data_IF_135156944041
#
_entry.id   IF_135156944041
#
_cell.length_a   1.000
_cell.length_b   1.000
_cell.length_c   1.000
_cell.angle_alpha   90.00
_cell.angle_beta   90.00
_cell.angle_gamma   90.00
#
_symmetry.space_group_name_H-M   'P 1'
#
loop_
_entity.id
_entity.type
_entity.pdbx_description
1 polymer ?
#
# COMPACT_ATOMS: atom_id res chain seq x y z
N UNK A 1 14.86 -7.43 30.66
CA UNK A 1 14.66 -6.53 29.41
C UNK A 1 13.51 -6.53 29.29
N UNK A 2 13.59 -5.84 28.06
CA UNK A 2 11.76 -5.53 27.92
C UNK A 2 11.95 -5.75 25.86
N UNK A 3 10.52 -5.69 25.50
CA UNK A 3 10.09 -6.21 24.32
C UNK A 3 9.27 -4.73 23.72
N UNK A 4 8.98 -4.11 23.19
CA UNK A 4 8.40 -2.98 22.81
C UNK A 4 8.02 -2.81 21.00
N UNK A 5 7.26 -2.68 20.57
CA UNK A 5 6.86 -2.53 19.19
C UNK A 5 7.26 -1.04 19.23
N UNK A 6 8.11 -0.65 17.95
CA UNK A 6 8.60 0.80 17.36
C UNK A 6 7.75 1.07 16.75
N UNK A 7 7.93 2.69 16.34
CA UNK A 7 6.99 4.01 15.65
C UNK A 7 7.12 3.43 14.29
N UNK A 8 8.29 2.38 13.69
CA UNK A 8 8.87 2.18 12.67
C UNK A 8 7.92 0.62 12.20
N UNK A 9 7.10 0.25 13.17
CA UNK A 9 6.73 -1.16 13.00
C UNK A 9 7.51 -2.07 13.05
N UNK A 10 8.93 -2.08 13.69
CA UNK A 10 9.67 -3.18 14.06
C UNK A 10 9.46 -3.45 15.63
N UNK A 11 10.55 -4.25 16.04
CA UNK A 11 10.11 -4.90 17.72
C UNK A 11 11.93 -4.33 17.75
N UNK A 12 11.78 -3.84 18.86
CA UNK A 12 12.85 -3.58 19.84
C UNK A 12 12.94 -4.33 21.19
N UNK A 13 14.34 -4.67 21.59
CA UNK A 13 14.79 -5.56 22.42
C UNK A 13 15.89 -4.81 22.97
N UNK A 14 15.53 -4.50 24.28
CA UNK A 14 16.00 -3.19 25.03
C UNK A 14 16.52 -4.02 26.59
N UNK A 15 17.39 -3.67 27.14
CA UNK A 15 17.25 -3.22 28.82
C UNK A 15 17.39 -1.88 29.54
N UNK A 16 16.51 -2.28 30.39
CA UNK A 16 16.61 -0.97 31.62
C UNK A 16 15.38 -0.50 31.34
N UNK A 17 15.60 1.01 30.93
CA UNK A 17 14.22 1.84 30.02
C UNK A 17 14.15 1.75 28.83
N UNK A 18 12.92 2.46 28.11
CA UNK A 18 12.77 1.90 27.20
C UNK A 18 13.22 3.38 26.12
N UNK A 19 14.20 2.75 25.25
CA UNK A 19 15.24 4.26 24.95
C UNK A 19 15.48 3.93 23.27
N UNK A 20 16.53 4.42 22.39
CA UNK A 20 16.91 4.31 21.47
C UNK A 20 17.81 3.12 21.30
N UNK A 21 19.50 2.59 22.39
CA UNK A 21 19.69 1.23 22.42
C UNK A 21 18.62 -0.01 22.60
N UNK A 22 18.57 -0.37 20.85
CA UNK A 22 17.72 -1.48 21.14
C UNK A 22 18.36 -2.57 19.65
N UNK A 23 17.94 -3.54 19.96
CA UNK A 23 18.35 -4.68 19.21
C UNK A 23 16.94 -5.12 18.64
N UNK A 24 17.13 -4.40 17.58
CA UNK A 24 16.00 -4.19 16.17
C UNK A 24 15.69 -5.66 15.62
N UNK A 25 14.17 -6.02 15.42
CA UNK A 25 13.72 -6.86 14.56
C UNK A 25 12.53 -6.25 13.84
N UNK A 26 12.44 -7.19 12.58
CA UNK A 26 10.78 -7.56 11.96
C UNK A 26 10.08 -7.78 12.87
N UNK A 27 8.71 -7.98 12.75
CA UNK A 27 7.63 -8.11 13.37
C UNK A 27 7.90 -9.66 12.96
N UNK A 28 7.53 -9.69 12.17
CA UNK A 28 7.72 -11.04 11.27
C UNK A 28 8.76 -12.49 11.60
N UNK A 29 9.62 -11.33 12.25
CA UNK A 29 10.76 -12.11 12.45
C UNK A 29 10.68 -12.53 14.22
N UNK A 30 9.94 -12.20 15.09
CA UNK A 30 9.94 -12.22 15.88
C UNK A 30 9.39 -13.55 16.83
N UNK A 31 8.79 -14.40 16.37
CA UNK A 31 8.74 -16.04 16.44
C UNK A 31 10.04 -16.80 16.09
N UNK A 32 10.91 -16.59 15.51
CA UNK A 32 12.32 -17.01 15.06
C UNK A 32 12.82 -16.94 16.50
N UNK A 33 12.95 -15.27 16.66
CA UNK A 33 13.77 -14.82 17.87
C UNK A 33 12.90 -15.53 19.42
N UNK A 34 11.79 -15.79 19.30
CA UNK A 34 11.08 -16.08 20.52
C UNK A 34 11.86 -17.76 20.59
N UNK A 35 11.63 -18.37 19.57
CA UNK A 35 12.44 -19.77 19.57
C UNK A 35 13.57 -20.01 19.82
N UNK A 36 14.51 -18.75 19.35
CA UNK A 36 16.47 -18.96 19.17
C UNK A 36 16.47 -18.63 20.80
N UNK A 37 15.66 -17.29 21.55
CA UNK A 37 15.90 -16.96 22.79
C UNK A 37 15.45 -18.78 23.62
N UNK A 38 14.17 -19.49 23.73
CA UNK A 38 13.97 -20.24 24.35
C UNK A 38 14.80 -21.43 24.17
N UNK A 39 15.40 -22.03 23.05
CA UNK A 39 16.60 -22.45 22.98
C UNK A 39 17.80 -22.44 24.28
N UNK A 40 18.28 -21.00 23.54
CA UNK A 40 19.37 -20.65 24.95
C UNK A 40 18.89 -21.19 26.16
N UNK A 41 17.64 -20.73 26.63
CA UNK A 41 17.51 -20.63 28.19
C UNK A 41 17.28 -22.20 28.42
N UNK A 42 17.00 -23.16 27.63
CA UNK A 42 17.07 -24.52 27.86
C UNK A 42 18.42 -25.18 27.54
N UNK A 43 19.18 -24.80 26.74
CA UNK A 43 20.32 -25.28 26.55
C UNK A 43 21.58 -25.13 28.05
N UNK A 44 22.05 -26.18 28.64
CA UNK A 44 22.62 -26.54 29.68
C UNK A 44 24.23 -26.13 29.42
N UNK A 45 24.07 -26.08 28.17
CA UNK A 45 26.06 -25.99 27.72
C UNK A 45 26.44 -25.08 27.07
N UNK A 46 27.40 -24.60 27.06
CA UNK A 46 28.21 -23.41 26.12
C UNK A 46 27.56 -23.75 24.29
N UNK A 47 26.75 -22.32 24.28
CA UNK A 47 25.91 -22.58 23.20
C UNK A 47 26.00 -21.37 22.51
N UNK A 48 26.10 -21.50 20.84
CA UNK A 48 26.36 -20.33 19.96
C UNK A 48 24.91 -20.19 19.02
N UNK A 49 24.28 -19.50 18.43
CA UNK A 49 23.36 -19.56 17.41
C UNK A 49 23.54 -17.88 16.92
N UNK A 50 23.54 -17.72 15.52
CA UNK A 50 23.26 -16.44 14.76
C UNK A 50 22.31 -16.96 14.47
N UNK A 51 21.14 -15.42 14.40
CA UNK A 51 20.45 -15.27 13.42
C UNK A 51 20.28 -14.52 12.31
N UNK A 52 20.46 -14.73 11.62
CA UNK A 52 19.98 -13.93 10.33
C UNK A 52 19.16 -13.04 9.55
N UNK A 53 19.25 -11.61 10.01
CA UNK A 53 17.61 -10.92 9.91
C UNK A 53 17.65 -11.14 8.25
N UNK A 54 16.02 -11.90 7.64
CA UNK A 54 15.90 -11.14 6.93
C UNK A 54 15.14 -9.97 6.73
N UNK A 55 14.78 -9.39 7.56
CA UNK A 55 14.74 -7.63 7.41
C UNK A 55 15.61 -6.80 7.69
N UNK A 56 15.73 -6.02 7.07
CA UNK A 56 16.95 -4.45 7.38
C UNK A 56 16.84 -3.86 7.94
N UNK A 57 15.91 -3.98 9.08
CA UNK A 57 15.66 -3.49 10.26
C UNK A 57 16.83 -3.15 11.32
N UNK A 58 17.45 -2.18 11.65
CA UNK A 58 18.46 -2.03 12.42
C UNK A 58 19.67 -1.15 11.86
N UNK A 59 20.63 -1.47 12.91
CA UNK A 59 21.99 -1.34 11.61
C UNK A 59 23.07 -2.61 11.66
N UNK A 60 22.49 -3.64 12.02
CA UNK A 60 23.35 -4.86 11.81
C UNK A 60 22.18 -5.59 11.11
N UNK A 61 22.57 -6.84 10.61
CA UNK A 61 22.01 -7.83 9.87
C UNK A 61 21.66 -9.01 10.75
N UNK A 62 22.08 -9.84 12.17
CA UNK A 62 22.00 -10.47 12.71
C UNK A 62 21.99 -10.51 13.99
N UNK A 63 21.53 -11.24 14.39
CA UNK A 63 21.33 -11.60 15.98
C UNK A 63 22.21 -12.83 16.62
N UNK A 64 22.93 -12.70 17.44
CA UNK A 64 24.04 -13.54 18.54
C UNK A 64 23.27 -14.24 19.64
N UNK A 65 23.03 -15.18 19.88
CA UNK A 65 22.58 -15.69 21.24
C UNK A 65 23.40 -16.58 21.67
N UNK A 66 24.41 -16.17 22.81
CA UNK A 66 25.47 -16.71 23.10
C UNK A 66 25.30 -17.55 24.61
N UNK A 67 25.02 -18.77 25.19
CA UNK A 67 25.53 -19.15 26.47
C UNK A 67 27.02 -19.31 26.74
N UNK A 68 27.92 -18.83 27.49
CA UNK A 68 29.38 -18.63 27.82
C UNK A 68 29.47 -19.61 29.48
N UNK A 69 30.66 -20.30 28.68
CA UNK A 69 30.74 -21.33 29.94
C UNK A 69 30.90 -21.35 31.23
N UNK A 70 30.98 -20.17 31.98
CA UNK A 70 30.16 -19.65 33.27
C UNK A 70 28.97 -19.70 33.12
N UNK A 71 28.01 -19.89 32.11
CA UNK A 71 26.73 -19.97 32.38
C UNK A 71 26.07 -18.89 32.43
N UNK A 72 26.54 -17.59 31.71
CA UNK A 72 25.69 -16.40 31.42
C UNK A 72 25.23 -16.31 30.19
N UNK A 73 24.27 -15.86 29.94
CA UNK A 73 23.64 -15.72 28.41
C UNK A 73 23.78 -13.99 27.79
N UNK A 74 24.23 -14.11 26.31
CA UNK A 74 24.16 -13.31 26.18
C UNK A 74 23.62 -12.64 24.61
N UNK A 75 22.93 -12.11 24.75
CA UNK A 75 21.71 -11.63 23.24
C UNK A 75 22.96 -10.21 22.41
N UNK A 76 23.39 -9.93 21.72
CA UNK A 76 23.82 -9.15 20.94
C UNK A 76 23.23 -9.26 19.62
N UNK A 77 23.55 -8.02 18.97
CA UNK A 77 22.48 -7.25 17.67
C UNK A 77 22.89 -5.85 17.50
N UNK A 78 22.82 -5.34 16.47
CA UNK A 78 22.47 -3.64 16.30
C UNK A 78 23.54 -3.43 17.05
N UNK A 79 24.95 -3.65 17.13
CA UNK A 79 26.05 -3.14 17.83
C UNK A 79 26.05 -3.03 19.54
N UNK A 80 24.85 -3.40 20.29
CA UNK A 80 24.28 -4.12 21.26
C UNK A 80 24.82 -4.87 21.83
N UNK A 81 25.08 -5.42 22.95
CA UNK A 81 25.33 -6.84 23.94
C UNK A 81 24.24 -6.79 25.14
N UNK A 82 23.49 -7.40 25.72
CA UNK A 82 22.87 -7.88 26.99
C UNK A 82 23.30 -9.11 27.54
N UNK A 83 23.99 -9.01 28.72
CA UNK A 83 23.96 -9.80 29.45
C UNK A 83 22.26 -10.31 30.15
N UNK A 84 21.42 -11.41 30.47
CA UNK A 84 20.83 -11.59 30.66
C UNK A 84 20.20 -12.76 31.80
N UNK A 85 19.51 -12.83 32.16
CA UNK A 85 19.59 -14.31 33.17
C UNK A 85 18.64 -15.24 32.37
N UNK A 86 18.39 -16.47 32.68
CA UNK A 86 17.46 -17.64 32.18
C UNK A 86 15.93 -17.06 32.23
N UNK A 87 15.83 -16.79 33.50
CA UNK A 87 14.26 -15.82 33.63
C UNK A 87 13.83 -14.91 32.87
N UNK A 88 14.90 -13.93 32.40
CA UNK A 88 14.46 -12.94 31.81
C UNK A 88 14.78 -13.23 30.04
N UNK A 89 15.52 -13.77 29.77
CA UNK A 89 15.22 -14.88 28.22
C UNK A 89 14.10 -15.35 28.21
N UNK A 90 13.13 -16.16 29.20
CA UNK A 90 12.05 -16.88 28.97
C UNK A 90 10.79 -15.70 28.89
N UNK A 91 11.22 -15.08 29.78
CA UNK A 91 9.97 -13.51 29.43
C UNK A 91 9.87 -13.00 28.45
N UNK A 92 10.68 -12.76 27.62
CA UNK A 92 11.14 -11.88 26.20
C UNK A 92 10.78 -12.91 25.27
N UNK A 93 11.48 -14.33 25.35
CA UNK A 93 10.71 -15.18 24.39
C UNK A 93 8.96 -15.49 24.30
N UNK A 94 8.56 -15.53 26.04
CA UNK A 94 7.34 -15.70 26.13
C UNK A 94 6.84 -14.32 25.32
N UNK A 95 6.59 -13.19 25.43
CA UNK A 95 6.14 -11.95 25.07
C UNK A 95 6.72 -12.12 23.71
N UNK A 96 7.62 -12.32 22.91
CA UNK A 96 7.98 -12.03 21.32
C UNK A 96 7.07 -13.59 20.68
N UNK A 97 6.74 -14.68 21.03
CA UNK A 97 5.56 -15.30 20.92
C UNK A 97 4.20 -15.27 21.10
N UNK A 98 3.80 -14.51 21.53
CA UNK A 98 2.99 -13.93 21.93
C UNK A 98 2.69 -12.35 21.56
N UNK A 99 3.13 -11.48 20.69
CA UNK A 99 2.97 -9.79 20.37
C UNK A 99 1.59 -9.95 19.85
N UNK A 100 1.33 -9.16 20.69
CA UNK A 100 -0.21 -8.51 19.95
C UNK A 100 -0.15 -8.60 18.25
N UNK A 101 -0.64 -9.29 17.67
CA UNK A 101 -0.99 -9.03 16.05
C UNK A 101 -0.53 -6.93 15.70
N UNK A 102 -0.18 -7.29 15.05
CA UNK A 102 -0.29 -5.12 14.28
C UNK A 102 -1.70 -5.67 13.45
N UNK A 103 -2.93 -4.81 14.12
CA UNK A 103 -3.88 -4.64 13.77
C UNK A 103 -3.71 -3.62 13.19
N UNK A 104 -3.92 -4.06 11.07
CA UNK A 104 -4.19 -3.00 10.38
C UNK A 104 -5.60 -2.79 10.52
N UNK A 105 -5.81 -1.94 10.66
CA UNK A 105 -7.32 -0.63 10.60
C UNK A 105 -8.33 -1.60 9.47
N UNK A 106 -9.17 -1.84 9.13
CA UNK A 106 -10.29 -2.15 8.24
C UNK A 106 -9.32 -1.49 6.87
N UNK A 107 -9.74 -2.06 5.14
CA UNK A 107 -9.12 -0.87 4.56
C UNK A 107 -10.01 -0.26 4.21
N UNK A 108 -10.97 0.36 4.57
CA UNK A 108 -11.83 1.84 4.08
C UNK A 108 -11.35 2.87 5.19
N UNK A 109 -10.34 2.66 6.25
CA UNK A 109 -9.69 3.80 7.25
C UNK A 109 -8.38 4.21 6.55
N UNK A 110 -7.80 3.74 6.06
CA UNK A 110 -7.06 4.06 5.01
C UNK A 110 -7.08 4.14 3.31
N UNK A 111 -8.10 4.13 2.96
CA UNK A 111 -8.43 4.61 1.78
C UNK A 111 -10.47 4.41 1.83
N UNK A 112 -10.89 5.39 1.37
CA UNK A 112 -12.57 5.66 1.24
C UNK A 112 -12.62 5.88 -0.02
N UNK A 113 -13.76 5.97 -0.41
CA UNK A 113 -14.80 7.05 -1.60
C UNK A 113 -15.36 8.28 -0.45
N UNK A 114 -15.05 9.29 -0.89
CA UNK A 114 -16.26 10.29 -0.47
C UNK A 114 -16.32 11.43 -1.25
N UNK A 115 -17.25 11.93 -0.78
CA UNK A 115 -18.56 13.08 -1.78
C UNK A 115 -17.45 13.64 -2.84
N UNK A 116 -17.44 13.46 -3.96
CA UNK A 116 -16.81 14.00 -5.10
C UNK A 116 -17.04 15.51 -4.80
N UNK A 117 -15.62 15.94 -5.02
CA UNK A 117 -15.65 18.01 -5.30
C UNK A 117 -14.50 17.94 -6.32
N UNK A 118 -14.74 18.61 -7.28
CA UNK A 118 -13.75 19.48 -8.10
C UNK A 118 -12.86 17.79 -8.61
N UNK A 119 -13.63 16.85 -8.98
CA UNK A 119 -13.00 15.79 -9.58
C UNK A 119 -12.53 14.89 -8.48
N UNK A 120 -12.05 14.95 -7.04
CA UNK A 120 -11.62 14.31 -6.25
C UNK A 120 -12.91 13.44 -5.43
N UNK A 121 -12.37 12.37 -5.61
CA UNK A 121 -13.76 11.79 -5.26
C UNK A 121 -12.96 10.52 -4.28
N UNK A 122 -11.76 10.40 -4.00
CA UNK A 122 -11.39 9.15 -2.99
C UNK A 122 -9.94 9.41 -1.53
N UNK A 123 -10.28 9.81 -0.76
CA UNK A 123 -9.31 9.88 0.24
C UNK A 123 -8.42 8.82 0.90
N UNK A 124 -7.32 9.35 0.77
CA UNK A 124 -5.84 8.57 1.83
C UNK A 124 -6.09 8.85 2.94
N UNK A 125 -6.13 7.81 4.08
CA UNK A 125 -5.68 8.34 5.60
C UNK A 125 -5.03 7.62 6.43
N UNK A 126 -4.23 8.03 6.89
CA UNK A 126 -3.13 7.48 7.92
C UNK A 126 -2.41 8.72 8.96
N UNK A 127 -2.37 8.38 10.54
CA UNK A 127 -2.07 9.30 11.26
C UNK A 127 -2.71 10.60 11.76
N UNK A 128 -4.02 10.84 11.05
CA UNK A 128 -4.28 12.34 11.05
C UNK A 128 -4.27 13.04 9.96
N UNK A 129 -3.78 12.51 8.88
CA UNK A 129 -3.62 13.44 7.80
C UNK A 129 -3.98 12.60 6.65
N UNK A 130 -5.09 13.25 5.43
CA UNK A 130 -5.72 13.19 4.51
C UNK A 130 -4.98 13.53 3.25
N UNK A 131 -4.96 12.52 2.07
CA UNK A 131 -4.69 13.30 0.65
C UNK A 131 -5.66 12.85 0.19
N UNK A 132 -6.50 13.61 -1.13
CA UNK A 132 -7.52 13.72 -1.70
C UNK A 132 -6.86 13.22 -2.74
N UNK A 133 -7.79 12.23 -3.63
CA UNK A 133 -7.06 11.84 -5.34
C UNK A 133 -8.80 11.77 -5.84
N UNK A 134 -7.94 11.96 -7.11
CA UNK A 134 -8.92 11.82 -8.27
C UNK A 134 -8.81 10.00 -8.85
N UNK A 135 -9.92 9.85 -8.94
CA UNK A 135 -10.37 8.68 -9.59
C UNK A 135 -9.08 7.50 -10.44
N UNK A 136 -8.54 8.72 -11.26
CA UNK A 136 -7.54 7.74 -11.70
C UNK A 136 -5.82 7.70 -11.07
N UNK A 137 -6.09 9.14 -10.18
CA UNK A 137 -5.03 8.78 -9.64
C UNK A 137 -5.21 7.73 -8.36
N UNK A 138 -6.40 7.34 -7.66
CA UNK A 138 -6.35 6.21 -6.79
C UNK A 138 -5.85 4.55 -7.38
N UNK A 139 -6.40 5.00 -9.01
CA UNK A 139 -5.62 3.65 -9.57
C UNK A 139 -4.64 3.28 -9.96
N UNK A 140 -3.53 4.72 -9.97
CA UNK A 140 -2.61 4.39 -10.89
C UNK A 140 -1.68 4.31 -9.30
N UNK A 141 -1.99 4.98 -8.19
CA UNK A 141 -1.54 5.36 -6.76
C UNK A 141 -1.17 3.59 -6.26
N UNK A 142 -2.50 2.72 -6.45
CA UNK A 142 -2.70 1.37 -6.10
C UNK A 142 -1.49 0.63 -6.99
N UNK A 143 -1.52 1.15 -8.34
CA UNK A 143 -0.20 0.28 -9.20
C UNK A 143 1.21 0.02 -8.67
N UNK A 144 1.35 1.62 -8.89
CA UNK A 144 3.11 2.00 -7.93
C UNK A 144 2.96 1.09 -6.68
N UNK A 145 2.31 1.14 -5.78
CA UNK A 145 2.54 1.18 -4.24
C UNK A 145 2.41 -0.55 -4.69
N UNK A 146 1.65 -1.56 -5.29
CA UNK A 146 2.01 -2.66 -5.53
C UNK A 146 3.02 -3.07 -6.03
N UNK A 147 4.19 -2.81 -7.28
CA UNK A 147 4.90 -2.45 -8.33
C UNK A 147 6.30 -2.00 -6.65
N UNK A 148 6.05 -1.28 -5.94
CA UNK A 148 7.19 -1.08 -5.08
C UNK A 148 7.10 -2.20 -3.77
N UNK A 149 5.90 -3.15 -3.69
CA UNK A 149 6.36 -3.84 -2.73
C UNK A 149 7.63 -5.33 -2.89
N UNK A 150 7.80 -5.47 -4.25
CA UNK A 150 8.63 -6.49 -4.46
C UNK A 150 10.48 -6.02 -4.39
N UNK A 151 10.29 -4.23 -4.33
CA UNK A 151 11.41 -3.59 -4.27
C UNK A 151 11.50 -3.03 -2.68
N UNK A 152 13.20 -3.09 -2.78
CA UNK A 152 13.97 -3.07 -0.94
C UNK A 152 13.73 -1.05 -1.21
N UNK A 153 14.32 -0.60 -2.37
CA UNK A 153 14.17 1.07 -2.15
C UNK A 153 13.30 1.51 -3.27
N UNK A 154 12.32 1.74 -3.21
CA UNK A 154 11.59 2.25 -4.46
C UNK A 154 11.38 4.01 -4.45
N UNK A 155 10.99 4.57 -5.84
CA UNK A 155 10.68 5.48 -5.56
C UNK A 155 10.05 5.91 -7.41
N UNK A 156 9.05 6.38 -7.38
CA UNK A 156 7.73 6.48 -8.31
C UNK A 156 7.27 8.17 -7.99
N UNK A 157 7.57 8.85 -9.21
CA UNK A 157 6.50 10.28 -9.21
C UNK A 157 5.80 10.27 -10.75
N UNK A 158 4.60 10.02 -10.34
CA UNK A 158 3.39 9.77 -11.42
C UNK A 158 3.10 11.49 -11.35
N UNK A 159 3.28 11.81 -12.57
CA UNK A 159 3.23 13.66 -13.06
C UNK A 159 1.93 13.52 -13.90
N UNK A 160 0.75 13.81 -13.37
CA UNK A 160 -0.64 14.40 -14.34
C UNK A 160 -0.70 15.99 -14.30
N UNK A 161 -0.36 16.93 -15.43
CA UNK A 161 -0.46 18.13 -15.47
C UNK A 161 0.21 18.62 -14.72
N UNK A 162 -0.33 19.20 -13.84
CA UNK A 162 0.36 20.09 -13.22
C UNK A 162 0.48 19.50 -11.85
N UNK A 163 -0.43 18.41 -11.23
CA UNK A 163 -0.36 17.19 -10.05
C UNK A 163 0.77 16.65 -10.03
N UNK A 164 1.22 15.96 -9.15
CA UNK A 164 2.62 15.20 -8.40
C UNK A 164 2.28 14.06 -7.71
N UNK A 165 1.87 12.89 -8.22
CA UNK A 165 1.76 11.87 -6.51
C UNK A 165 3.27 11.08 -6.50
N UNK A 166 3.57 11.26 -5.34
CA UNK A 166 4.86 10.20 -5.52
C UNK A 166 4.66 9.04 -4.32
N UNK A 167 4.92 7.65 -4.84
CA UNK A 167 5.40 6.66 -4.09
C UNK A 167 6.95 6.64 -3.63
N UNK A 168 7.08 6.47 -2.22
CA UNK A 168 8.43 6.08 -2.09
C UNK A 168 8.68 5.19 -1.29
N UNK A 169 9.35 4.46 -1.04
CA UNK A 169 9.91 3.12 -0.30
C UNK A 169 10.76 3.44 0.34
N UNK A 170 10.93 3.58 1.67
CA UNK A 170 12.80 4.44 2.40
C UNK A 170 13.15 3.10 3.07
N UNK A 171 12.20 1.86 3.53
CA UNK A 171 12.85 0.60 3.96
C UNK A 171 11.78 -0.35 3.61
N UNK A 172 12.44 -1.29 3.83
CA UNK A 172 11.44 -3.10 4.13
C UNK A 172 10.13 -2.68 4.71
N UNK A 173 10.09 -1.61 5.65
CA UNK A 173 8.85 -1.38 6.82
C UNK A 173 8.34 -0.40 6.32
N UNK A 174 8.55 0.52 5.54
CA UNK A 174 7.85 1.79 5.38
C UNK A 174 8.01 2.29 4.00
N UNK A 175 6.57 3.18 3.49
CA UNK A 175 6.51 3.66 2.85
C UNK A 175 5.78 5.17 2.77
N UNK A 176 6.16 6.13 1.64
CA UNK A 176 5.75 7.31 2.03
C UNK A 176 5.04 7.50 1.00
N UNK A 177 3.70 8.05 0.70
CA UNK A 177 2.74 8.95 -0.11
C UNK A 177 2.83 10.18 0.04
N UNK A 178 2.97 10.62 -1.22
CA UNK A 178 2.96 12.18 -1.52
C UNK A 178 1.98 12.72 -2.60
N UNK A 179 1.16 13.51 -2.35
CA UNK A 179 0.37 14.31 -3.25
C UNK A 179 0.87 15.72 -3.29
N UNK A 180 1.47 16.05 -3.70
CA UNK A 180 1.49 17.78 -4.46
C UNK A 180 2.98 17.84 -3.15
N UNK A 181 3.02 18.58 -2.28
CA UNK A 181 3.41 19.17 -1.43
C UNK A 181 3.29 18.35 0.34
N UNK A 182 2.06 17.76 0.01
CA UNK A 182 1.39 17.04 1.30
C UNK A 182 1.97 15.66 1.46
N UNK A 183 2.27 14.50 2.66
CA UNK A 183 2.98 13.26 2.56
C UNK A 183 2.39 12.65 4.06
N UNK A 184 2.06 11.42 3.34
CA UNK A 184 1.80 10.87 3.96
C UNK A 184 2.72 9.37 4.76
N UNK A 185 2.40 8.60 5.60
CA UNK A 185 2.68 7.31 5.83
C UNK A 185 2.77 6.14 6.22
N UNK A 186 2.91 5.33 5.76
CA UNK A 186 2.44 3.75 5.79
C UNK A 186 3.61 2.66 6.27
N UNK A 187 2.98 1.74 7.70
CA UNK A 187 3.97 0.69 7.41
C UNK A 187 3.67 -0.27 6.67
N UNK A 188 5.02 -1.60 6.70
CA UNK A 188 4.47 -3.03 5.72
C UNK A 188 3.07 -3.68 6.25
N UNK A 189 2.84 -3.36 7.38
CA UNK A 189 1.11 -3.65 7.86
C UNK A 189 0.08 -2.77 7.47
N UNK A 190 0.29 -1.75 6.88
CA UNK A 190 -0.65 -0.91 6.34
C UNK A 190 -0.88 -0.93 5.31
N UNK A 191 0.03 -1.39 4.33
CA UNK A 191 0.26 -0.98 3.39
C UNK A 191 -0.80 -2.20 2.30
N UNK A 192 -0.85 -3.54 2.12
CA UNK A 192 -1.74 -4.33 2.45
C UNK A 192 -3.18 -4.01 2.58
N UNK A 193 -3.48 -3.66 3.97
CA UNK A 193 -5.14 -3.16 3.57
C UNK A 193 -5.35 -1.32 3.17
N UNK A 194 -3.92 -0.48 2.87
CA UNK A 194 -4.40 0.55 1.68
C UNK A 194 -4.29 0.43 0.45
N UNK A 195 -4.02 -0.93 0.07
CA UNK A 195 -3.91 -1.75 -1.67
C UNK A 195 -5.10 -1.64 -1.60
N UNK A 196 -6.10 -2.49 -0.89
CA UNK A 196 -7.22 -3.10 -0.95
C UNK A 196 -8.51 -1.72 -0.70
N UNK A 197 -8.20 -0.79 0.24
CA UNK A 197 -8.80 0.62 0.61
C UNK A 197 -8.89 1.24 -0.99
N UNK A 198 -7.37 1.66 -1.72
CA UNK A 198 -7.79 1.88 -2.62
C UNK A 198 -8.28 1.21 -3.93
N UNK A 199 -8.41 0.23 -4.08
CA UNK A 199 -9.17 -0.65 -4.62
C UNK A 199 -10.63 -0.42 -4.59
N UNK A 200 -11.25 -0.80 -3.13
CA UNK A 200 -12.22 -0.57 -2.63
C UNK A 200 -13.08 0.69 -3.00
N UNK A 201 -12.55 1.56 -2.56
CA UNK A 201 -12.71 3.17 -2.80
C UNK A 201 -13.15 3.78 -4.26
N UNK A 202 -11.95 2.70 -5.50
CA UNK A 202 -12.33 3.02 -6.83
C UNK A 202 -13.70 2.36 -7.40
N UNK A 203 -13.59 0.79 -6.67
CA UNK A 203 -14.99 0.45 -6.90
C UNK A 203 -15.94 1.07 -6.45
N UNK A 204 -16.45 1.59 -5.50
CA UNK A 204 -17.68 2.34 -4.69
C UNK A 204 -17.66 3.83 -5.44
N UNK A 205 -16.97 4.01 -6.50
CA UNK A 205 -17.05 5.23 -7.39
C UNK A 205 -17.29 5.25 -8.70
N UNK A 206 -16.99 4.01 -9.02
CA UNK A 206 -17.50 3.37 -10.26
C UNK A 206 -18.75 2.71 -9.93
N UNK A 207 -18.95 1.92 -8.98
CA UNK A 207 -20.82 1.42 -8.72
C UNK A 207 -21.58 2.72 -8.37
N UNK A 208 -21.01 3.58 -8.24
CA UNK A 208 -22.48 5.02 -8.01
C UNK A 208 -22.60 4.91 -9.19
N UNK A 209 -21.72 5.52 -10.62
CA UNK A 209 -21.94 5.54 -11.47
C UNK A 209 -23.03 4.35 -12.77
N UNK A 210 -22.23 2.83 -12.35
CA UNK A 210 -23.26 1.72 -12.45
C UNK A 210 -24.62 1.80 -12.17
N UNK A 211 -24.95 2.23 -10.97
CA UNK A 211 -26.07 2.11 -10.17
C UNK A 211 -27.32 3.39 -10.95
N UNK A 212 -26.33 4.89 -11.23
CA UNK A 212 -27.04 5.56 -11.99
C UNK A 212 -28.10 5.21 -13.02
N UNK A 213 -26.83 4.10 -13.76
CA UNK A 213 -27.45 3.88 -15.12
C UNK A 213 -28.81 2.80 -15.09
N UNK A 214 -28.82 2.70 -13.71
CA UNK A 214 -30.24 2.08 -13.71
C UNK A 214 -30.21 0.04 -14.18
N UNK A 215 -31.04 -0.59 -14.05
CA UNK A 215 -31.16 -1.60 -14.54
C UNK A 215 -32.53 -2.16 -15.77
N UNK A 216 -33.16 -0.75 -16.07
CA UNK A 216 -34.43 -1.03 -16.96
C UNK A 216 -33.95 -1.08 -18.55
N UNK A 217 -35.09 -1.14 -19.17
CA UNK A 217 -34.70 -0.68 -20.92
C UNK A 217 -33.84 0.03 -21.51
N UNK A 218 -33.67 1.06 -20.49
CA UNK A 218 -33.04 2.51 -21.26
C UNK A 218 -31.71 2.72 -20.43
N UNK A 219 -31.05 1.32 -19.45
CA UNK A 219 -29.55 1.60 -19.16
C UNK A 219 -28.41 1.22 -20.52
N UNK A 220 -29.23 0.33 -21.02
CA UNK A 220 -27.98 -0.13 -22.41
C UNK A 220 -28.21 0.96 -23.13
N UNK A 221 -29.24 2.03 -23.34
CA UNK A 221 -29.25 3.41 -23.95
C UNK A 221 -28.26 4.49 -23.41
N UNK A 222 -28.45 4.50 -21.93
CA UNK A 222 -27.75 5.11 -21.25
C UNK A 222 -25.90 4.94 -21.43
N UNK A 223 -25.59 3.45 -20.99
CA UNK A 223 -24.39 2.95 -21.50
C UNK A 223 -24.00 3.02 -22.76
N UNK A 224 -24.75 2.61 -23.76
CA UNK A 224 -23.94 3.20 -25.23
C UNK A 224 -23.72 4.60 -25.20
N UNK A 225 -24.20 5.61 -24.59
CA UNK A 225 -24.16 7.12 -24.97
C UNK A 225 -22.80 7.46 -24.37
N UNK A 226 -22.45 6.64 -22.98
CA UNK A 226 -21.63 7.10 -22.33
C UNK A 226 -20.39 6.64 -23.01
N UNK A 227 -20.32 5.04 -23.26
CA UNK A 227 -19.15 4.99 -23.95
C UNK A 227 -18.77 5.24 -25.73
N UNK A 228 -19.85 6.02 -25.84
CA UNK A 228 -19.97 6.70 -27.42
C UNK A 228 -19.30 8.66 -27.38
N UNK A 229 -19.70 9.02 -25.87
CA UNK A 229 -18.70 9.79 -25.04
C UNK A 229 -17.41 9.74 -25.43
N UNK A 230 -16.76 8.51 -25.01
CA UNK A 230 -15.56 8.01 -24.27
C UNK A 230 -14.99 8.40 -25.88
N UNK A 231 -15.46 7.45 -26.74
CA UNK A 231 -15.19 7.41 -28.10
C UNK A 231 -14.78 8.81 -29.00
N UNK A 232 -15.86 9.70 -28.69
CA UNK A 232 -15.69 10.39 -29.76
C UNK A 232 -14.82 12.11 -28.67
N UNK A 233 -14.55 11.55 -27.74
CA UNK A 233 -13.72 12.92 -26.79
C UNK A 233 -12.56 12.87 -26.96
N UNK A 234 -11.92 11.22 -26.83
CA UNK A 234 -10.61 10.35 -26.81
C UNK A 234 -10.23 10.61 -28.36
N UNK A 235 -11.27 10.63 -29.34
CA UNK A 235 -10.80 10.50 -30.66
C UNK A 235 -10.29 12.29 -31.15
N UNK A 236 -11.13 13.34 -30.61
CA UNK A 236 -10.47 14.80 -30.48
C UNK A 236 -9.16 14.77 -29.92
N UNK A 237 -9.36 14.47 -28.07
CA UNK A 237 -7.75 14.60 -27.71
C UNK A 237 -6.85 14.35 -28.10
N UNK A 238 -6.97 13.05 -29.03
CA UNK A 238 -5.80 12.70 -29.54
C UNK A 238 -5.68 13.00 -31.25
N UNK A 239 -6.39 13.99 -32.21
CA UNK A 239 -6.49 14.04 -33.21
C UNK A 239 -5.04 13.86 -33.89
N UNK A 240 -4.36 14.59 -33.33
CA UNK A 240 -2.55 14.39 -33.89
C UNK A 240 -1.57 13.57 -33.21
N UNK A 241 -2.25 12.89 -32.61
CA UNK A 241 -1.56 11.21 -31.93
C UNK A 241 -1.23 9.85 -32.97
N UNK A 242 -0.18 9.97 -33.64
CA UNK A 242 0.31 8.94 -34.40
C UNK A 242 -0.91 7.66 -34.26
N UNK A 243 -1.19 7.37 -32.89
CA UNK A 243 -1.49 5.94 -32.97
C UNK A 243 -3.44 6.11 -31.80
N UNK A 244 -3.24 7.32 -32.40
CA UNK A 244 -5.14 8.06 -32.03
C UNK A 244 -5.80 6.63 -32.01
N UNK A 245 -6.05 6.02 -33.15
CA UNK A 245 -7.45 4.90 -33.81
C UNK A 245 -7.14 3.86 -32.78
N UNK A 246 -5.79 3.19 -32.84
CA UNK A 246 -6.01 2.56 -31.71
C UNK A 246 -6.12 2.65 -30.49
N UNK A 247 -5.40 3.44 -29.81
CA UNK A 247 -5.55 3.88 -28.47
C UNK A 247 -6.99 4.06 -28.29
N UNK A 248 -7.86 5.12 -29.06
CA UNK A 248 -8.95 5.10 -28.87
C UNK A 248 -10.08 4.02 -28.66
N UNK A 249 -9.19 2.58 -29.67
CA UNK A 249 -10.05 1.13 -30.09
C UNK A 249 -10.19 0.67 -28.67
N UNK A 250 -8.70 0.69 -27.45
CA UNK A 250 -8.51 0.16 -27.03
C UNK A 250 -9.55 0.76 -24.99
N UNK A 251 -9.55 2.37 -25.38
CA UNK A 251 -10.39 2.78 -24.46
C UNK A 251 -11.84 2.17 -24.37
N UNK A 252 -12.51 2.52 -25.75
CA UNK A 252 -13.65 2.11 -26.03
C UNK A 252 -13.96 0.40 -25.58
N UNK A 253 -13.44 -0.14 -25.54
CA UNK A 253 -13.22 -1.34 -25.23
C UNK A 253 -13.10 -1.83 -24.03
N UNK A 254 -12.15 -0.99 -22.95
CA UNK A 254 -12.48 -1.09 -21.43
C UNK A 254 -13.56 -0.54 -21.06
N UNK A 255 -13.93 0.56 -21.54
CA UNK A 255 -15.26 1.15 -21.60
C UNK A 255 -16.43 0.27 -21.76
N UNK A 256 -16.56 -0.75 -22.91
CA UNK A 256 -17.26 -1.55 -22.74
C UNK A 256 -17.41 -2.89 -21.41
N UNK A 257 -16.42 -3.24 -20.93
CA UNK A 257 -16.35 -4.06 -19.98
C UNK A 257 -16.63 -3.39 -18.34
N UNK A 258 -16.31 -1.93 -18.49
CA UNK A 258 -16.39 -1.76 -17.12
C UNK A 258 -17.90 -1.46 -16.76
N UNK A 259 -18.33 -0.52 -18.14
CA UNK A 259 -20.14 -0.46 -18.18
C UNK A 259 -21.06 -1.60 -18.49
N UNK A 260 -20.71 -2.04 -19.84
CA UNK A 260 -21.48 -3.20 -19.85
C UNK A 260 -21.93 -3.97 -18.75
N UNK A 261 -22.95 -5.08 -19.34
CA UNK A 261 -23.70 -6.14 -18.83
C UNK A 261 -22.50 -7.04 -18.43
N UNK A 262 -22.83 -7.94 -17.23
CA UNK A 262 -22.11 -9.38 -16.98
C UNK A 262 -21.08 -9.02 -16.30
N UNK A 263 -20.22 -8.11 -15.97
CA UNK A 263 -18.79 -8.04 -15.51
C UNK A 263 -19.64 -7.62 -13.54
N UNK A 264 -18.70 -8.51 -12.82
CA UNK A 264 -19.02 -7.94 -11.22
C UNK A 264 -18.29 -6.81 -10.90
N UNK A 265 -18.41 -6.13 -10.23
CA UNK A 265 -17.81 -4.83 -9.46
C UNK A 265 -16.37 -4.87 -8.98
N UNK A 266 -15.59 -6.14 -8.92
CA UNK A 266 -13.64 -6.51 -8.77
C UNK A 266 -13.11 -6.06 -10.18
N UNK A 267 -13.48 -6.90 -11.06
CA UNK A 267 -13.88 -6.97 -12.70
C UNK A 267 -13.49 -5.74 -13.50
N UNK A 268 -14.85 -5.29 -13.15
CA UNK A 268 -14.93 -3.62 -13.78
C UNK A 268 -13.90 -2.58 -12.93
N UNK A 269 -13.51 -2.72 -11.89
CA UNK A 269 -12.29 -2.07 -10.99
C UNK A 269 -11.05 -2.28 -11.53
N UNK A 270 -10.85 -3.54 -11.90
CA UNK A 270 -9.55 -4.23 -12.18
C UNK A 270 -9.73 -3.55 -13.87
N UNK A 271 -10.47 -3.50 -14.81
CA UNK A 271 -10.48 -3.34 -15.92
C UNK A 271 -9.84 -1.96 -16.14
N UNK A 272 -10.41 -1.33 -15.03
CA UNK A 272 -10.17 0.60 -14.78
C UNK A 272 -9.42 1.03 -14.58
N UNK A 273 -8.44 0.24 -13.60
CA UNK A 273 -7.05 0.77 -13.31
C UNK A 273 -6.75 -0.05 -14.37
N UNK A 274 -6.38 -0.94 -14.68
CA UNK A 274 -5.52 -1.61 -16.49
C UNK A 274 -5.60 -0.62 -17.71
N UNK A 275 -7.13 0.10 -17.91
CA UNK A 275 -7.40 0.91 -18.46
C UNK A 275 -6.39 2.58 -18.18
N UNK A 276 -6.48 2.55 -16.78
CA UNK A 276 -5.30 4.01 -16.26
C UNK A 276 -3.45 3.61 -16.72
N UNK A 277 -3.61 2.70 -16.42
CA UNK A 277 -2.12 2.05 -16.47
C UNK A 277 -1.35 2.35 -17.92
N UNK A 278 -2.73 1.96 -18.71
CA UNK A 278 -2.01 1.77 -20.69
C UNK A 278 -2.45 3.39 -20.77
N UNK A 279 -3.04 4.44 -20.35
CA UNK A 279 -3.28 5.83 -20.98
C UNK A 279 -1.33 6.14 -19.83
N UNK A 280 -0.82 5.57 -18.87
CA UNK A 280 0.09 6.39 -18.20
C UNK A 280 1.22 5.76 -18.92
N UNK A 281 1.45 4.25 -19.19
CA UNK A 281 2.21 3.92 -20.14
C UNK A 281 2.74 3.80 -21.17
N UNK A 282 1.58 4.10 -21.95
CA UNK A 282 1.60 3.41 -23.37
C UNK A 282 1.69 5.17 -23.86
N UNK A 283 0.49 6.10 -23.70
CA UNK A 283 0.06 7.23 -24.64
C UNK A 283 1.66 8.08 -23.93
N UNK A 284 1.68 9.39 -25.03
CA UNK A 284 2.52 10.25 -24.65
C UNK A 284 2.20 11.34 -23.80
N UNK A 285 2.96 11.40 -22.87
CA UNK A 285 2.32 12.34 -21.89
C UNK A 285 1.80 13.62 -21.87
N UNK A 286 1.65 14.35 -23.01
CA UNK A 286 1.05 15.31 -23.27
C UNK A 286 -0.44 15.10 -23.34
N UNK A 287 -0.86 13.57 -23.31
CA UNK A 287 -2.93 13.55 -23.33
C UNK A 287 -2.70 12.69 -22.40
N UNK A 288 -1.83 12.62 -21.25
CA UNK A 288 -2.65 11.94 -20.23
C UNK A 288 -3.23 13.01 -19.45
N UNK A 289 -3.10 14.63 -19.27
CA UNK A 289 -4.30 15.06 -18.25
C UNK A 289 -5.74 15.15 -19.04
N UNK A 290 -5.43 15.29 -20.46
CA UNK A 290 -6.81 15.52 -20.98
C UNK A 290 -7.58 14.41 -20.92
N UNK A 291 -7.18 13.03 -20.99
CA UNK A 291 -7.82 11.88 -20.96
C UNK A 291 -7.76 11.09 -20.02
N UNK A 292 -7.48 11.86 -18.40
CA UNK A 292 -7.73 11.56 -16.91
C UNK A 292 -8.75 12.76 -16.52
N UNK A 293 -8.76 13.67 -17.21
CA UNK A 293 -10.12 14.45 -16.93
C UNK A 293 -11.19 14.14 -17.87
N UNK A 294 -10.99 13.67 -18.90
CA UNK A 294 -12.61 12.91 -20.04
C UNK A 294 -12.82 11.85 -18.50
N UNK A 295 -12.36 10.60 -18.47
CA UNK A 295 -12.72 9.59 -17.51
C UNK A 295 -12.93 10.46 -16.01
N UNK A 296 -12.31 11.40 -15.55
CA UNK A 296 -12.77 11.93 -14.28
C UNK A 296 -14.51 12.76 -14.50
N UNK A 297 -14.87 13.27 -16.06
CA UNK A 297 -15.98 13.55 -15.91
C UNK A 297 -16.98 12.25 -16.38
N UNK A 298 -16.42 11.52 -17.07
CA UNK A 298 -17.51 9.95 -17.58
C UNK A 298 -17.34 9.33 -16.19
N UNK A 299 -16.60 8.81 -15.28
CA UNK A 299 -16.70 7.91 -14.26
C UNK A 299 -17.03 8.21 -13.03
N UNK A 300 -17.12 9.80 -12.92
CA UNK A 300 -17.04 10.40 -11.30
C UNK A 300 -18.76 10.87 -11.65
N UNK A 301 -19.40 10.18 -10.88
CA UNK A 301 -20.87 10.62 -10.62
C UNK A 301 -21.18 11.76 -9.68
N UNK A 302 -21.53 13.10 -10.35
CA UNK A 302 -21.73 14.26 -9.26
C UNK A 302 -22.79 13.54 -8.31
N UNK A 303 -22.17 13.42 -7.58
CA UNK A 303 -23.54 12.22 -6.39
C UNK A 303 -24.72 12.99 -6.29
N UNK A 304 -25.64 12.64 -6.74
CA UNK A 304 -27.17 13.16 -6.14
C UNK A 304 -27.51 12.71 -4.88
N UNK A 305 -27.86 13.40 -3.81
CA UNK A 305 -28.02 13.29 -2.45
C UNK A 305 -29.19 11.89 -2.79
N UNK A 306 -28.98 11.32 -1.98
CA UNK A 306 -30.32 10.63 -1.32
C UNK A 306 -29.90 10.21 -0.01
#
# INVERSE_FOLDING_TARGET
>A
MYVKIRKDGAVGLGRGSEGIAEITLGYGEAHMVAAALEKLAQTARSYKQSYVKTTDVGSGNKIDFERTPDGALIVSGDGHSYSCTEEEVREVAEVLRHLPPVQALPSSDYAQKVQPQDGFCVAVKSGGKSLRLKLHESALLKTAIITSIDSRFYQENIVIGKRRIGVQRTSDLKWELSVDDDKIKFTAYEIESLVNGLHNGTLDVLMDLVKSMGSDKIADIRIKSVIQRIEQDATKILEQEKRARGIVRSLTRSAEKILGPGSDADARTKEFIDMCKFVYSTVEPAFDEPLFNLFTAVYVSAGGSA
#
